data_IF_598652930071
#
_entry.id   IF_598652930071
#
_cell.length_a   1.000
_cell.length_b   1.000
_cell.length_c   1.000
_cell.angle_alpha   90.00
_cell.angle_beta   90.00
_cell.angle_gamma   90.00
#
_symmetry.space_group_name_H-M   'P 1'
#
loop_
_entity.id
_entity.type
_entity.pdbx_description
1 polymer ?
#
# COMPACT_ATOMS: atom_id res chain seq x y z
N UNK A 1 -11.31 4.79 -19.67
CA UNK A 1 -9.98 3.94 -19.21
C UNK A 1 -9.09 4.81 -17.78
N UNK A 2 -9.10 4.51 -16.88
CA UNK A 2 -8.53 5.00 -15.87
C UNK A 2 -6.87 5.41 -16.68
N UNK A 3 -6.37 6.62 -15.84
CA UNK A 3 -5.12 6.96 -16.44
C UNK A 3 -4.35 6.59 -15.68
N UNK A 4 -3.27 5.34 -16.24
CA UNK A 4 -2.39 4.76 -15.28
C UNK A 4 -1.97 5.35 -14.30
N UNK A 5 -1.66 7.06 -14.13
CA UNK A 5 -1.14 7.94 -13.24
C UNK A 5 -2.48 8.00 -12.18
N UNK A 6 -3.31 7.91 -12.59
CA UNK A 6 -4.58 7.71 -11.54
C UNK A 6 -4.59 6.24 -10.92
N UNK A 7 -4.33 5.55 -11.20
CA UNK A 7 -4.43 3.89 -11.02
C UNK A 7 -2.96 3.96 -9.89
N UNK A 8 -1.92 4.24 -10.23
CA UNK A 8 -1.05 4.31 -9.07
C UNK A 8 -1.16 5.11 -7.99
N UNK A 9 -1.90 6.22 -8.09
CA UNK A 9 -2.33 6.98 -7.08
C UNK A 9 -3.17 6.22 -6.35
N UNK A 10 -4.08 5.95 -6.53
CA UNK A 10 -5.36 4.70 -5.66
C UNK A 10 -4.83 4.32 -4.99
N UNK A 11 -3.92 2.89 -5.84
CA UNK A 11 -3.11 2.33 -4.80
C UNK A 11 -1.98 2.64 -3.88
N UNK A 12 -1.71 3.50 -4.11
CA UNK A 12 -0.67 4.13 -3.35
C UNK A 12 -1.47 4.54 -1.78
N UNK A 13 -2.71 5.17 -2.03
CA UNK A 13 -3.54 5.53 -0.95
C UNK A 13 -4.77 4.51 -0.32
N UNK A 14 -4.84 3.52 -1.31
CA UNK A 14 -5.14 2.24 -0.43
C UNK A 14 -4.30 1.77 0.45
N UNK A 15 -3.17 1.65 0.02
CA UNK A 15 -1.58 1.18 0.83
C UNK A 15 -1.21 2.24 2.38
N UNK A 16 -1.94 3.18 1.84
CA UNK A 16 -1.82 4.10 3.59
C UNK A 16 -3.17 3.88 4.31
N UNK A 17 -3.96 3.57 3.49
CA UNK A 17 -5.06 3.36 4.45
C UNK A 17 -5.26 1.89 4.83
N UNK A 18 -4.76 0.97 4.21
CA UNK A 18 -4.47 -0.39 5.46
C UNK A 18 -3.63 -0.31 6.34
N UNK A 19 -2.30 0.39 6.43
CA UNK A 19 -1.71 1.12 7.53
C UNK A 19 -2.18 1.72 8.32
N UNK A 20 -3.40 2.36 8.16
CA UNK A 20 -3.67 3.12 9.75
C UNK A 20 -4.76 2.00 10.01
N UNK A 21 -5.49 1.34 9.16
CA UNK A 21 -6.06 0.44 9.78
C UNK A 21 -5.29 -1.04 10.48
N UNK A 22 -4.11 -1.62 10.54
CA UNK A 22 -3.18 -2.43 11.25
C UNK A 22 -2.58 -1.88 12.18
N UNK A 23 -1.62 -0.46 11.55
CA UNK A 23 -0.34 0.45 12.57
C UNK A 23 -0.92 1.15 13.00
N UNK A 24 -2.54 2.31 13.45
CA UNK A 24 -2.76 3.74 13.28
C UNK A 24 -2.37 4.77 12.30
N UNK A 25 -3.10 5.72 12.80
CA UNK A 25 -3.14 6.79 12.02
C UNK A 25 -1.34 7.32 11.79
N UNK A 26 -1.20 7.85 12.91
CA UNK A 26 0.34 8.31 12.72
C UNK A 26 1.27 7.46 12.12
N UNK A 27 1.49 6.51 12.40
CA UNK A 27 2.60 5.35 11.13
C UNK A 27 1.42 5.68 10.02
N UNK A 28 0.47 5.48 9.61
CA UNK A 28 0.11 5.83 8.06
C UNK A 28 0.44 7.55 7.52
N UNK A 29 0.48 8.24 8.32
CA UNK A 29 0.85 9.66 7.50
C UNK A 29 1.77 9.92 7.13
N UNK A 30 2.69 8.86 8.18
CA UNK A 30 4.67 8.90 7.71
C UNK A 30 4.84 8.16 6.48
N UNK A 31 4.21 7.49 6.16
CA UNK A 31 4.06 6.08 5.07
C UNK A 31 2.99 7.22 3.83
N UNK A 32 2.23 8.13 4.06
CA UNK A 32 1.51 8.99 3.15
C UNK A 32 2.69 9.97 2.22
N UNK A 33 3.64 10.70 3.39
CA UNK A 33 4.75 11.49 3.10
C UNK A 33 5.55 10.56 2.17
N UNK A 34 6.16 9.63 2.54
CA UNK A 34 6.83 8.52 1.88
C UNK A 34 6.59 7.97 0.62
N UNK A 35 5.13 7.51 0.34
CA UNK A 35 4.63 7.16 -1.09
C UNK A 35 4.44 8.10 -2.12
N UNK A 36 4.33 9.38 -1.57
CA UNK A 36 3.86 10.19 -2.51
C UNK A 36 5.33 10.24 -3.50
N UNK A 37 6.47 10.61 -3.12
CA UNK A 37 7.38 10.65 -3.96
C UNK A 37 8.22 9.52 -4.34
N UNK A 38 7.42 8.51 -4.06
CA UNK A 38 8.31 7.43 -3.97
C UNK A 38 7.59 6.66 -5.19
N UNK A 39 8.48 5.17 -6.47
CA UNK A 39 8.16 4.63 -7.15
C UNK A 39 7.55 4.03 -6.88
N UNK A 40 6.42 3.28 -7.75
CA UNK A 40 5.07 1.92 -7.30
C UNK A 40 6.07 0.83 -7.04
N UNK A 41 6.97 -0.15 -7.69
CA UNK A 41 7.45 -0.79 -7.09
C UNK A 41 8.28 -0.76 -5.84
N UNK A 42 8.65 0.47 -5.42
CA UNK A 42 9.39 0.45 -3.95
C UNK A 42 8.11 1.21 -3.08
N UNK A 43 6.77 1.62 -3.48
CA UNK A 43 5.67 1.66 -2.66
C UNK A 43 4.92 -0.11 -2.14
N UNK A 44 5.32 -1.02 -3.19
CA UNK A 44 4.98 -2.24 -2.88
C UNK A 44 5.55 -3.19 -2.16
N UNK A 45 6.58 -3.12 -2.71
CA UNK A 45 8.31 -4.07 -1.72
C UNK A 45 7.99 -3.36 -0.26
N UNK A 46 7.98 -2.20 -0.05
CA UNK A 46 7.75 -1.58 1.76
C UNK A 46 6.81 -1.85 2.08
N UNK A 47 5.51 -1.49 1.25
CA UNK A 47 4.23 -2.37 2.11
C UNK A 47 4.62 -3.79 2.55
N UNK A 48 4.52 -4.85 1.07
CA UNK A 48 4.83 -6.01 1.81
C UNK A 48 5.85 -6.70 2.85
N UNK A 49 6.47 -5.61 2.85
CA UNK A 49 7.90 -5.97 4.20
C UNK A 49 7.04 -5.89 5.17
N UNK A 50 6.35 -4.33 5.67
CA UNK A 50 5.82 -4.18 6.53
C UNK A 50 5.01 -5.11 7.44
N UNK A 51 3.72 -5.41 5.96
CA UNK A 51 2.71 -6.50 6.58
C UNK A 51 3.24 -7.42 6.85
N UNK A 52 4.29 -8.27 6.36
CA UNK A 52 4.85 -9.72 6.68
C UNK A 52 5.08 -9.24 8.15
N UNK A 53 6.15 -8.23 8.34
CA UNK A 53 6.44 -8.42 9.92
C UNK A 53 5.73 -8.40 11.11
N UNK A 54 4.22 -8.34 10.36
CA UNK A 54 2.94 -7.67 10.93
C UNK A 54 1.71 -8.90 10.88
N UNK A 55 1.84 -9.10 10.05
CA UNK A 55 1.11 -10.63 9.65
C UNK A 55 1.43 -11.91 8.88
N UNK A 56 2.84 -12.22 8.59
CA UNK A 56 3.61 -13.16 7.96
C UNK A 56 3.35 -12.80 6.80
N UNK A 57 4.11 -13.80 5.93
CA UNK A 57 4.76 -13.74 4.24
C UNK A 57 3.40 -13.96 3.65
N UNK A 58 2.24 -14.93 4.05
CA UNK A 58 1.62 -15.46 3.18
C UNK A 58 -0.26 -14.47 2.85
N UNK A 59 0.12 -13.90 3.92
CA UNK A 59 -1.10 -12.43 4.57
C UNK A 59 -0.80 -11.78 3.73
N UNK A 60 0.73 -10.98 4.26
CA UNK A 60 0.97 -9.64 3.27
C UNK A 60 0.88 -9.68 1.83
N UNK A 61 1.04 -10.90 1.34
CA UNK A 61 1.00 -11.06 -0.43
C UNK A 61 -0.44 -11.17 -0.73
N UNK A 62 -1.58 -12.11 0.16
CA UNK A 62 -2.89 -11.78 -0.39
C UNK A 62 -2.85 -10.56 -0.25
N UNK A 63 -2.83 -9.86 1.33
CA UNK A 63 -3.75 -8.24 1.09
C UNK A 63 -2.79 -7.62 -0.17
N UNK A 64 -1.40 -6.98 -0.49
CA UNK A 64 -1.63 -6.36 -1.74
C UNK A 64 -1.85 -6.30 -2.79
N UNK A 65 -2.24 -7.61 -3.11
CA UNK A 65 -2.50 -8.50 -4.65
C UNK A 65 -4.18 -8.08 -4.44
N UNK A 66 -4.64 -8.28 -3.14
CA UNK A 66 -6.29 -7.49 -3.25
C UNK A 66 -6.46 -6.32 -3.47
N UNK A 67 -5.95 -5.36 -3.10
CA UNK A 67 -5.23 -3.89 -2.88
C UNK A 67 -5.29 -3.40 -4.26
N UNK A 68 -4.15 -4.16 -5.12
CA UNK A 68 -4.21 -3.76 -6.48
C UNK A 68 -5.40 -4.76 -7.86
N UNK A 69 -5.96 -5.65 -6.82
CA UNK A 69 -7.31 -6.04 -7.70
C UNK A 69 -8.60 -5.28 -7.67
N UNK A 70 -8.99 -4.24 -6.64
CA UNK A 70 -9.87 -3.29 -6.33
C UNK A 70 -9.84 -2.40 -7.51
N UNK A 71 -9.63 -2.59 -8.82
CA UNK A 71 -9.32 -1.70 -9.99
C UNK A 71 -10.28 -2.06 -11.28
N UNK A 72 -11.15 -3.25 -10.69
CA UNK A 72 -12.55 -3.59 -11.41
C UNK A 72 -13.71 -3.80 -10.81
#
# INVERSE_FOLDING_TARGET
MVDNDTAERLFKARLVALIAMHFGEKTAELYKGLFSTMPLEFVEKTAEKLFTEYLGTDRAKALITETKKSDI
#
